data_IF_372395040515
#
_entry.id   IF_372395040515
#
_cell.length_a   1.000
_cell.length_b   1.000
_cell.length_c   1.000
_cell.angle_alpha   90.00
_cell.angle_beta   90.00
_cell.angle_gamma   90.00
#
_symmetry.space_group_name_H-M   'P 1'
#
loop_
_entity.id
_entity.type
_entity.pdbx_description
1 polymer ?
#
# COMPACT_ATOMS: atom_id res chain seq x y z
N UNK A 1 10.13 -46.55 -28.72
CA UNK A 1 10.94 -45.32 -27.70
C UNK A 1 9.30 -44.84 -27.40
N UNK A 2 8.65 -45.28 -26.29
CA UNK A 2 7.65 -44.74 -25.75
C UNK A 2 7.24 -42.94 -25.58
N UNK A 3 6.36 -42.67 -26.18
CA UNK A 3 6.50 -41.18 -26.53
C UNK A 3 5.96 -40.41 -25.50
N UNK A 4 6.87 -40.08 -24.72
CA UNK A 4 7.46 -39.14 -23.94
C UNK A 4 6.59 -37.88 -23.92
N UNK A 5 5.82 -37.16 -25.08
CA UNK A 5 5.06 -36.40 -24.90
C UNK A 5 3.83 -36.61 -24.66
N UNK A 6 3.00 -37.93 -24.63
CA UNK A 6 1.77 -38.70 -24.04
C UNK A 6 1.94 -38.70 -22.53
N UNK A 7 2.82 -38.72 -21.71
CA UNK A 7 3.47 -38.94 -20.81
C UNK A 7 3.50 -37.69 -20.16
N UNK A 8 3.59 -36.57 -20.72
CA UNK A 8 3.91 -35.10 -20.24
C UNK A 8 2.06 -34.68 -20.56
N UNK A 9 1.25 -34.90 -21.43
CA UNK A 9 0.13 -34.87 -21.60
C UNK A 9 -0.75 -35.05 -20.75
N UNK A 10 -0.53 -36.46 -20.03
CA UNK A 10 -1.34 -37.27 -18.99
C UNK A 10 -1.09 -36.60 -17.64
N UNK A 11 0.09 -36.25 -17.61
CA UNK A 11 0.65 -35.42 -16.37
C UNK A 11 0.68 -34.73 -15.82
N UNK A 12 0.08 -33.41 -17.02
CA UNK A 12 -0.24 -32.27 -17.09
C UNK A 12 -2.11 -32.07 -17.31
N UNK A 13 -2.53 -33.39 -17.58
CA UNK A 13 -4.45 -32.95 -17.58
C UNK A 13 -4.47 -33.46 -15.95
N UNK A 14 -3.77 -34.72 -15.18
CA UNK A 14 -3.52 -34.88 -13.64
C UNK A 14 -4.20 -33.41 -13.06
N UNK A 15 -2.51 -33.21 -13.20
CA UNK A 15 -1.98 -31.90 -12.08
C UNK A 15 -3.34 -30.78 -12.27
N UNK A 16 -3.94 -30.87 -13.24
CA UNK A 16 -5.56 -29.68 -13.53
C UNK A 16 -6.71 -30.36 -13.52
N UNK A 17 -7.18 -31.35 -13.19
CA UNK A 17 -7.72 -32.06 -13.08
C UNK A 17 -8.21 -32.15 -11.29
N UNK A 18 -7.22 -32.29 -10.52
CA UNK A 18 -6.93 -32.45 -9.32
C UNK A 18 -7.40 -30.89 -8.62
N UNK A 19 -6.77 -30.37 -9.72
CA UNK A 19 -8.16 -28.74 -9.05
C UNK A 19 -9.31 -28.47 -9.25
N UNK A 20 -10.01 -29.41 -10.16
CA UNK A 20 -11.70 -29.33 -10.14
C UNK A 20 -12.12 -30.19 -8.83
N UNK A 21 -11.29 -30.12 -7.84
CA UNK A 21 -12.14 -30.01 -6.49
C UNK A 21 -12.26 -28.71 -6.10
N UNK A 22 -12.25 -27.45 -6.84
CA UNK A 22 -12.55 -26.49 -7.01
C UNK A 22 -14.74 -26.03 -6.56
N UNK A 23 -14.13 -25.95 -4.78
CA UNK A 23 -15.48 -25.32 -4.39
C UNK A 23 -16.37 -25.09 -5.10
N UNK A 24 -17.58 -25.31 -5.14
CA UNK A 24 -18.67 -23.88 -5.92
C UNK A 24 -18.60 -22.91 -5.40
N UNK A 25 -17.46 -22.09 -5.74
CA UNK A 25 -17.58 -20.85 -5.09
C UNK A 25 -18.86 -19.63 -5.60
N UNK A 26 -19.73 -19.35 -4.80
CA UNK A 26 -21.04 -18.66 -5.39
C UNK A 26 -21.20 -17.68 -5.93
N UNK A 27 -21.18 -17.10 -6.88
CA UNK A 27 -21.42 -15.77 -7.77
C UNK A 27 -21.18 -14.89 -6.95
N UNK A 28 -21.76 -14.71 -5.54
CA UNK A 28 -21.69 -13.57 -4.82
C UNK A 28 -20.34 -13.67 -4.17
N UNK A 29 -19.27 -14.83 -3.58
CA UNK A 29 -18.56 -14.73 -3.05
C UNK A 29 -17.06 -14.91 -4.10
N UNK A 30 -17.40 -15.38 -5.50
CA UNK A 30 -16.75 -14.51 -6.21
C UNK A 30 -16.54 -12.70 -6.77
N UNK A 31 -17.87 -11.84 -6.21
CA UNK A 31 -17.86 -10.69 -6.39
C UNK A 31 -17.07 -10.18 -5.30
N UNK A 32 -17.27 -10.51 -3.72
CA UNK A 32 -16.87 -10.26 -2.62
C UNK A 32 -15.30 -10.34 -2.69
N UNK A 33 -14.70 -11.73 -3.05
CA UNK A 33 -12.88 -11.42 -3.75
C UNK A 33 -12.54 -10.40 -4.61
N UNK A 34 -13.25 -10.51 -5.49
CA UNK A 34 -12.51 -9.12 -6.65
C UNK A 34 -12.73 -8.39 -5.88
N UNK A 35 -13.87 -7.73 -4.92
CA UNK A 35 -13.90 -6.18 -4.22
C UNK A 35 -12.79 -6.28 -3.41
N UNK A 36 -12.96 -6.86 -2.91
CA UNK A 36 -11.42 -6.90 -1.62
C UNK A 36 -9.89 -7.28 -2.38
N UNK A 37 -9.71 -7.77 -3.44
CA UNK A 37 -8.79 -7.53 -4.35
C UNK A 37 -8.17 -6.51 -4.59
N UNK A 38 -9.44 -5.58 -5.05
CA UNK A 38 -9.77 -4.16 -6.02
C UNK A 38 -9.05 -3.30 -4.55
N UNK A 39 -9.18 -3.49 -3.58
CA UNK A 39 -9.32 -2.70 -2.44
C UNK A 39 -8.08 -2.91 -2.04
N UNK A 40 -7.76 -4.15 -1.97
CA UNK A 40 -6.15 -4.07 -1.76
C UNK A 40 -5.31 -3.67 -2.64
N UNK A 41 -5.46 -3.67 -3.73
CA UNK A 41 -4.47 -3.16 -4.82
C UNK A 41 -4.70 -1.77 -4.67
N UNK A 42 -5.54 -1.08 -4.34
CA UNK A 42 -5.50 0.53 -4.35
C UNK A 42 -5.23 0.74 -2.80
N UNK A 43 -4.89 0.04 -1.91
CA UNK A 43 -4.30 0.40 -0.51
C UNK A 43 -2.96 0.29 -0.69
N UNK A 44 -2.25 -0.66 -1.23
CA UNK A 44 -1.07 -1.12 -2.09
C UNK A 44 -0.38 0.07 -2.32
N UNK A 45 -1.08 0.47 -3.52
CA UNK A 45 -0.85 2.17 -4.10
C UNK A 45 -0.81 2.46 -3.80
N UNK A 46 -1.27 3.30 -2.60
CA UNK A 46 -1.63 4.32 -1.49
C UNK A 46 0.04 4.13 -0.80
N UNK A 47 -0.33 2.99 -0.35
CA UNK A 47 1.36 2.73 0.58
C UNK A 47 2.70 3.13 -0.43
N UNK A 48 2.48 2.69 -1.29
CA UNK A 48 3.55 2.79 -2.31
C UNK A 48 4.22 4.29 -2.93
N UNK A 49 2.98 4.76 -2.72
CA UNK A 49 3.83 6.36 -3.18
C UNK A 49 3.74 6.80 -1.60
N UNK A 50 3.50 6.49 -0.60
CA UNK A 50 3.50 7.13 0.57
C UNK A 50 5.11 7.13 1.06
N UNK A 51 5.49 5.82 0.59
CA UNK A 51 7.24 5.00 0.68
C UNK A 51 7.91 5.93 -0.17
N UNK A 52 7.00 6.21 -1.68
CA UNK A 52 8.14 7.08 -1.92
C UNK A 52 8.26 8.77 -1.61
N UNK A 53 7.10 8.92 -1.52
CA UNK A 53 6.62 10.54 -0.86
C UNK A 53 8.02 10.53 0.48
N UNK A 54 8.00 9.74 1.59
CA UNK A 54 8.61 9.61 2.12
C UNK A 54 10.08 8.88 2.18
N UNK A 55 10.69 8.06 1.46
CA UNK A 55 11.76 8.14 0.72
C UNK A 55 12.56 9.23 -0.23
N UNK A 56 11.84 9.79 -0.54
CA UNK A 56 11.86 11.09 -1.23
C UNK A 56 12.58 12.09 -0.39
N UNK A 57 11.87 12.61 0.86
CA UNK A 57 12.05 13.60 1.17
C UNK A 57 13.29 13.41 2.32
N UNK A 58 13.23 12.29 2.58
CA UNK A 58 14.31 11.69 3.48
C UNK A 58 15.76 12.18 3.09
N UNK A 59 15.85 11.65 1.90
CA UNK A 59 16.87 11.81 0.72
C UNK A 59 17.09 13.34 0.55
N UNK A 60 16.61 13.85 0.64
CA UNK A 60 16.49 15.33 0.52
C UNK A 60 16.65 16.42 2.11
N UNK A 61 16.42 15.57 2.97
CA UNK A 61 16.77 16.38 4.06
C UNK A 61 18.25 15.60 4.34
N UNK A 62 18.69 14.36 4.31
CA UNK A 62 19.91 13.90 4.74
C UNK A 62 20.89 14.62 3.61
N UNK A 63 21.06 14.90 2.41
CA UNK A 63 21.69 15.96 1.57
C UNK A 63 21.71 17.60 1.51
N UNK A 64 20.86 17.97 3.37
CA UNK A 64 21.13 19.37 3.04
C UNK A 64 20.23 20.40 1.70
N UNK A 65 19.58 19.42 1.40
CA UNK A 65 18.85 20.16 -0.36
C UNK A 65 16.73 20.38 0.21
N UNK A 66 16.62 21.45 -0.17
CA UNK A 66 14.97 21.42 0.11
C UNK A 66 14.89 21.26 -1.41
N UNK A 67 13.32 20.48 -1.80
CA UNK A 67 12.67 20.10 -3.14
C UNK A 67 12.35 21.78 -3.44
N UNK A 68 11.93 22.00 -4.31
CA UNK A 68 11.72 23.15 -4.92
C UNK A 68 10.41 24.23 -4.62
N UNK A 69 9.24 22.97 -4.88
CA UNK A 69 7.76 23.48 -4.34
C UNK A 69 8.12 23.28 -3.11
N UNK A 70 8.83 23.34 -2.24
CA UNK A 70 8.89 23.24 -0.63
C UNK A 70 9.80 24.90 -0.16
N UNK A 71 10.36 24.94 -0.97
CA UNK A 71 11.04 26.37 -0.57
C UNK A 71 10.61 27.45 -0.22
N UNK A 72 10.85 28.16 1.13
CA UNK A 72 10.32 29.39 1.72
C UNK A 72 11.06 30.06 0.40
N UNK A 73 10.64 31.18 -0.19
CA UNK A 73 11.23 32.49 -1.03
C UNK A 73 11.25 33.37 -0.38
N UNK A 74 9.88 34.26 0.74
CA UNK A 74 9.77 34.98 0.54
C UNK A 74 10.53 35.81 1.52
N UNK A 75 10.73 37.29 1.23
CA UNK A 75 11.46 38.94 1.81
C UNK A 75 10.63 39.28 2.19
N UNK A 76 11.49 39.57 3.74
CA UNK A 76 11.11 40.42 4.79
C UNK A 76 10.45 41.82 3.87
N UNK A 77 9.09 42.11 4.34
CA UNK A 77 7.96 43.24 4.06
C UNK A 77 8.53 44.83 5.12
N UNK A 78 9.39 44.74 5.83
CA UNK A 78 9.72 45.40 6.60
C UNK A 78 11.31 46.04 6.81
N UNK A 79 11.99 46.59 6.92
CA UNK A 79 13.18 47.11 7.23
C UNK A 79 13.93 47.21 5.97
N UNK A 80 15.05 47.97 5.56
CA UNK A 80 15.97 48.32 4.74
C UNK A 80 16.53 46.99 4.55
N UNK A 81 16.90 46.45 3.32
CA UNK A 81 17.22 45.33 2.46
C UNK A 81 19.25 45.36 2.57
N UNK A 82 19.19 45.65 3.67
CA UNK A 82 21.02 45.46 4.17
C UNK A 82 21.51 44.05 3.85
N UNK A 83 22.60 43.73 3.18
CA UNK A 83 22.96 41.79 2.71
C UNK A 83 22.91 41.62 3.80
N UNK A 84 23.35 41.67 5.26
CA UNK A 84 23.52 40.96 6.22
C UNK A 84 22.33 40.55 7.32
N UNK A 85 21.49 41.37 7.02
CA UNK A 85 19.85 40.87 7.12
C UNK A 85 19.22 39.83 6.24
N UNK A 86 19.47 40.02 4.62
CA UNK A 86 19.01 39.53 3.74
C UNK A 86 19.76 38.12 3.75
N UNK A 87 20.81 37.82 4.14
CA UNK A 87 21.91 36.55 4.27
C UNK A 87 20.64 35.92 5.50
N UNK A 88 20.58 36.66 6.76
CA UNK A 88 20.18 35.76 8.08
C UNK A 88 18.91 35.38 7.49
N UNK A 89 17.99 36.17 7.02
CA UNK A 89 17.04 36.15 6.18
C UNK A 89 16.54 34.94 5.36
N UNK A 90 17.76 34.56 4.39
CA UNK A 90 18.13 33.12 3.36
C UNK A 90 18.18 31.62 4.40
N UNK A 91 18.50 31.87 5.54
CA UNK A 91 19.26 31.46 6.44
C UNK A 91 18.11 30.97 7.08
N UNK A 92 17.26 31.34 7.76
CA UNK A 92 15.69 31.32 8.22
C UNK A 92 14.45 30.66 7.70
N UNK A 93 14.62 30.95 6.40
CA UNK A 93 13.66 30.43 5.29
C UNK A 93 13.99 28.75 4.81
N UNK A 94 15.86 28.71 5.14
CA UNK A 94 15.50 27.96 4.34
C UNK A 94 15.67 26.59 5.57
N UNK A 95 15.73 26.66 6.75
CA UNK A 95 15.73 26.13 8.00
C UNK A 95 14.22 25.36 8.38
N UNK A 96 13.59 26.82 7.48
CA UNK A 96 11.86 26.52 7.98
C UNK A 96 11.42 25.74 7.07
N UNK A 97 11.98 25.89 5.78
CA UNK A 97 11.23 24.90 4.73
C UNK A 97 12.07 23.42 5.12
N UNK A 98 13.00 22.75 5.42
CA UNK A 98 13.94 21.73 5.81
C UNK A 98 12.88 21.38 7.19
N UNK A 99 12.38 21.94 8.38
CA UNK A 99 11.40 21.55 9.28
C UNK A 99 10.04 21.28 8.64
N UNK A 100 9.65 21.95 7.71
CA UNK A 100 8.55 22.07 7.01
C UNK A 100 8.58 20.07 5.90
N UNK A 101 9.89 20.10 5.75
CA UNK A 101 10.35 18.41 4.81
C UNK A 101 10.03 17.52 6.11
N UNK A 102 10.33 17.62 7.10
CA UNK A 102 10.33 17.16 8.45
C UNK A 102 8.94 16.77 9.24
N UNK A 103 7.99 17.89 8.95
CA UNK A 103 6.23 17.46 9.58
C UNK A 103 5.87 16.64 8.12
N UNK A 104 6.25 16.94 6.57
CA UNK A 104 5.82 15.75 5.86
C UNK A 104 5.96 14.60 5.45
N UNK A 105 7.38 14.24 6.20
CA UNK A 105 8.08 12.97 6.50
C UNK A 105 7.27 12.48 7.56
N UNK A 106 6.70 12.87 8.76
CA UNK A 106 6.09 12.44 9.72
C UNK A 106 4.74 12.33 9.11
N UNK A 107 3.93 12.95 8.88
CA UNK A 107 2.68 12.89 8.16
C UNK A 107 2.28 11.69 7.06
N UNK A 108 3.46 11.43 6.33
CA UNK A 108 3.79 10.51 5.55
C UNK A 108 3.93 9.11 6.18
N UNK A 109 4.53 8.84 7.34
CA UNK A 109 4.67 7.67 7.97
C UNK A 109 3.45 7.31 8.90
N UNK A 110 2.87 8.51 9.42
CA UNK A 110 1.12 8.05 10.02
C UNK A 110 0.75 7.80 9.17
N UNK A 111 0.51 8.18 7.86
CA UNK A 111 -0.51 7.56 6.68
C UNK A 111 0.04 5.88 6.10
N UNK A 112 1.50 5.84 5.84
CA UNK A 112 1.63 4.52 5.93
C UNK A 112 0.93 3.58 7.11
N UNK A 113 1.21 4.12 8.66
CA UNK A 113 0.91 2.70 9.71
C UNK A 113 -0.77 2.55 9.14
N UNK A 114 -1.45 3.25 8.89
CA UNK A 114 -2.83 3.81 8.58
C UNK A 114 -3.05 2.45 7.44
N UNK A 115 -2.45 2.95 6.24
CA UNK A 115 -2.88 2.13 5.20
C UNK A 115 -2.12 0.51 5.43
N UNK A 116 -0.94 0.73 6.17
CA UNK A 116 -0.70 -0.97 6.91
C UNK A 116 -1.54 -1.77 7.54
N UNK A 117 -2.42 -1.33 8.14
CA UNK A 117 -3.74 -1.67 9.00
C UNK A 117 -5.13 -1.98 8.01
N UNK A 118 -4.94 -1.09 7.22
CA UNK A 118 -5.76 -1.20 6.27
C UNK A 118 -5.58 -2.53 5.54
N UNK A 119 -4.39 -2.97 5.02
CA UNK A 119 -3.81 -4.11 4.02
C UNK A 119 -4.18 -5.17 4.47
N UNK A 120 -3.82 -5.24 6.06
CA UNK A 120 -3.69 -6.70 6.98
C UNK A 120 -5.38 -6.50 7.44
N UNK A 121 -6.11 -5.71 7.68
CA UNK A 121 -7.39 -6.06 7.64
C UNK A 121 -8.08 -6.98 6.74
N UNK A 122 -7.84 -5.85 5.45
CA UNK A 122 -7.91 -6.95 4.04
C UNK A 122 -7.63 -8.19 3.28
N UNK A 123 -6.56 -8.46 4.37
CA UNK A 123 -5.86 -9.46 4.06
C UNK A 123 -6.33 -10.50 5.21
N UNK A 124 -6.68 -10.26 6.39
CA UNK A 124 -7.24 -11.08 7.32
C UNK A 124 -8.86 -11.59 6.91
N UNK A 125 -9.74 -10.64 6.34
CA UNK A 125 -11.12 -11.13 5.59
C UNK A 125 -11.23 -12.02 4.29
N UNK A 126 -9.58 -11.60 3.47
CA UNK A 126 -9.65 -12.58 2.31
C UNK A 126 -9.02 -14.24 2.70
N UNK A 127 -8.60 -14.26 4.23
CA UNK A 127 -7.67 -15.73 4.94
C UNK A 127 -9.22 -16.12 5.09
N UNK A 128 -10.01 -15.56 5.90
CA UNK A 128 -11.32 -16.15 6.66
C UNK A 128 -12.45 -17.08 5.46
N UNK A 129 -11.96 -16.01 4.19
CA UNK A 129 -12.89 -16.64 2.95
C UNK A 129 -11.98 -17.87 2.81
N UNK A 130 -11.10 -17.56 2.43
CA UNK A 130 -10.13 -18.92 2.24
C UNK A 130 -10.28 -19.72 2.63
N UNK A 131 -10.77 -19.97 4.04
CA UNK A 131 -10.91 -21.06 4.80
C UNK A 131 -12.33 -21.99 4.87
N UNK A 132 -11.99 -23.06 3.83
CA UNK A 132 -13.31 -23.97 3.59
C UNK A 132 -14.01 -24.10 4.66
N UNK A 133 -13.54 -24.72 5.85
CA UNK A 133 -14.11 -24.74 7.50
C UNK A 133 -14.60 -23.75 8.46
N UNK A 134 -14.60 -22.68 7.65
CA UNK A 134 -16.07 -21.91 8.64
C UNK A 134 -16.92 -21.63 7.87
N UNK A 135 -16.98 -21.79 6.26
CA UNK A 135 -18.04 -21.90 5.46
C UNK A 135 -18.76 -22.86 5.64
N UNK A 136 -18.52 -23.98 5.92
CA UNK A 136 -19.12 -25.58 6.25
C UNK A 136 -19.42 -25.38 7.21
N UNK A 137 -18.89 -25.08 8.99
CA UNK A 137 -19.79 -24.77 9.86
C UNK A 137 -20.84 -24.11 10.38
N UNK A 138 -20.65 -22.61 9.35
CA UNK A 138 -22.02 -22.14 9.05
C UNK A 138 -23.18 -22.72 8.09
N UNK A 139 -22.84 -23.05 7.35
CA UNK A 139 -24.16 -24.47 6.72
C UNK A 139 -24.62 -25.58 7.60
N UNK A 140 -23.22 -26.37 8.40
CA UNK A 140 -23.94 -27.17 9.16
C UNK A 140 -24.76 -26.80 10.38
N UNK A 141 -24.55 -25.32 11.02
CA UNK A 141 -25.39 -24.62 12.19
C UNK A 141 -26.42 -24.00 11.17
N UNK A 142 -27.09 -23.71 10.20
CA UNK A 142 -28.07 -23.49 9.64
C UNK A 142 -29.19 -24.36 9.73
N UNK A 143 -28.26 -25.75 9.02
CA UNK A 143 -29.18 -27.34 8.78
C UNK A 143 -29.87 -27.81 9.72
N UNK A 144 -29.10 -27.52 11.05
CA UNK A 144 -29.70 -27.99 12.71
C UNK A 144 -30.81 -27.02 12.81
N UNK A 145 -31.25 -26.37 12.40
CA UNK A 145 -32.58 -25.39 12.88
C UNK A 145 -33.98 -25.55 11.96
N UNK A 146 -33.71 -26.55 10.98
CA UNK A 146 -34.81 -26.79 10.14
C UNK A 146 -35.30 -28.02 11.03
#
# INVERSE_FOLDING_TARGET
MADRRALWEQAAVTLFDDTQGASTTTNAQSRTISNINFELEKARTLELKKWWEMTSLTKYTENGRVLRGLRILILPTLGDMDPDLLEQWRSYTADCSVKRMGTLITQAKRQMEEQTQVIDRLMEELEKMGNPQEVQQSLMKMEERR
#
